data_IF_546362517009
#
_entry.id   IF_546362517009
#
_cell.length_a   1.000
_cell.length_b   1.000
_cell.length_c   1.000
_cell.angle_alpha   90.00
_cell.angle_beta   90.00
_cell.angle_gamma   90.00
#
_symmetry.space_group_name_H-M   'P 1'
#
loop_
_entity.id
_entity.type
_entity.pdbx_description
1 polymer ?
#
# COMPACT_ATOMS: atom_id res chain seq x y z
N UNK A 1 27.05 30.24 -18.51
CA UNK A 1 25.88 30.76 -19.10
C UNK A 1 25.56 31.70 -19.80
N UNK A 2 24.91 30.83 -21.38
CA UNK A 2 24.53 31.54 -22.34
C UNK A 2 23.63 32.32 -22.70
N UNK A 3 23.92 33.44 -23.60
CA UNK A 3 22.91 34.38 -23.58
C UNK A 3 21.54 33.77 -24.28
N UNK A 4 21.57 32.32 -25.11
CA UNK A 4 20.44 31.85 -25.76
C UNK A 4 19.63 31.25 -24.70
N UNK A 5 19.87 31.80 -23.48
CA UNK A 5 18.59 30.54 -22.41
C UNK A 5 17.84 31.72 -22.37
N UNK A 6 17.76 32.99 -22.13
CA UNK A 6 16.68 33.77 -22.16
C UNK A 6 15.89 33.91 -22.61
N UNK A 7 16.47 34.08 -23.84
CA UNK A 7 15.25 34.48 -25.15
C UNK A 7 14.39 32.92 -25.16
N UNK A 8 14.82 31.36 -25.42
CA UNK A 8 13.80 30.61 -24.81
C UNK A 8 13.26 30.49 -23.90
N UNK A 9 13.83 31.00 -22.81
CA UNK A 9 12.99 30.88 -21.21
C UNK A 9 11.43 31.72 -21.32
N UNK A 10 12.18 33.15 -22.06
CA UNK A 10 10.57 33.86 -22.96
C UNK A 10 9.29 33.48 -23.33
N UNK A 11 10.41 32.81 -24.64
CA UNK A 11 9.46 31.96 -25.56
C UNK A 11 8.39 30.90 -24.73
N UNK A 12 8.71 30.24 -24.18
CA UNK A 12 8.75 29.18 -23.03
C UNK A 12 7.33 29.68 -21.92
N UNK A 13 7.62 30.96 -21.80
CA UNK A 13 6.38 31.39 -20.48
C UNK A 13 5.49 31.68 -21.47
N UNK A 14 5.45 32.39 -22.47
CA UNK A 14 4.20 33.28 -23.53
C UNK A 14 3.87 31.72 -24.20
N UNK A 15 4.42 30.79 -24.86
CA UNK A 15 3.85 29.67 -25.48
C UNK A 15 3.26 29.16 -24.02
N UNK A 16 3.41 28.62 -22.82
CA UNK A 16 2.37 27.91 -21.98
C UNK A 16 1.27 28.82 -21.51
N UNK A 17 1.15 29.94 -21.48
CA UNK A 17 0.05 31.25 -21.29
C UNK A 17 -1.60 31.07 -22.35
N UNK A 18 -0.09 30.88 -23.65
CA UNK A 18 -0.96 31.17 -24.77
C UNK A 18 -1.78 29.44 -24.78
N UNK A 19 -1.54 27.63 -24.02
CA UNK A 19 -1.54 26.55 -23.79
C UNK A 19 -2.68 26.92 -22.65
N UNK A 20 -2.37 27.19 -21.47
CA UNK A 20 -3.51 27.53 -20.33
C UNK A 20 -4.49 28.40 -21.01
N UNK A 21 -4.31 29.23 -21.70
CA UNK A 21 -5.71 29.99 -22.06
C UNK A 21 -6.69 29.29 -22.95
N UNK A 22 -6.02 28.41 -24.03
CA UNK A 22 -6.81 27.27 -24.59
C UNK A 22 -7.64 26.22 -24.38
N UNK A 23 -6.57 25.76 -23.06
CA UNK A 23 -7.32 24.59 -22.10
C UNK A 23 -8.62 24.96 -21.05
N UNK A 24 -8.11 26.46 -20.36
CA UNK A 24 -9.14 27.04 -19.25
C UNK A 24 -8.38 26.14 -18.18
N UNK A 25 -7.17 26.26 -18.26
CA UNK A 25 -6.08 25.40 -16.95
C UNK A 25 -5.86 27.04 -15.67
N UNK A 26 -6.26 26.72 -14.51
CA UNK A 26 -6.00 27.49 -13.58
C UNK A 26 -3.77 27.77 -13.33
N UNK A 27 -4.01 26.36 -13.49
CA UNK A 27 -2.52 25.98 -12.48
C UNK A 27 -1.53 25.04 -14.25
N UNK A 28 -0.32 25.30 -13.84
CA UNK A 28 0.68 24.16 -14.93
C UNK A 28 0.14 22.59 -15.03
N UNK A 29 -0.32 22.17 -14.04
CA UNK A 29 -0.71 21.18 -13.51
C UNK A 29 -1.84 20.31 -14.34
N UNK A 30 -2.31 21.61 -15.23
CA UNK A 30 -3.64 21.20 -15.74
C UNK A 30 -3.19 20.99 -17.17
N UNK A 31 -2.01 21.63 -17.89
CA UNK A 31 -1.40 21.75 -18.95
C UNK A 31 -0.85 19.72 -19.17
N UNK A 32 0.05 19.35 -18.43
CA UNK A 32 0.14 17.98 -18.13
C UNK A 32 -0.79 17.06 -18.52
N UNK A 33 -1.86 17.30 -18.16
CA UNK A 33 -2.55 15.96 -18.54
C UNK A 33 -3.13 15.95 -20.48
N UNK A 34 -2.53 17.04 -21.08
CA UNK A 34 -2.97 17.02 -22.56
C UNK A 34 -1.53 16.70 -23.22
N UNK A 35 -0.13 16.53 -22.55
CA UNK A 35 0.77 16.23 -23.25
C UNK A 35 1.57 14.74 -23.13
N UNK A 36 1.01 13.82 -24.50
CA UNK A 36 1.58 12.56 -24.25
C UNK A 36 3.39 12.01 -23.93
N UNK A 37 3.46 11.37 -23.42
CA UNK A 37 4.86 11.12 -23.16
C UNK A 37 4.92 9.26 -23.71
N UNK A 38 6.22 8.87 -24.25
CA UNK A 38 6.73 7.59 -24.80
C UNK A 38 6.15 6.78 -23.87
N UNK A 39 6.79 6.87 -22.29
CA UNK A 39 6.34 6.10 -21.47
C UNK A 39 5.03 5.35 -21.45
N UNK A 40 4.27 5.95 -22.04
CA UNK A 40 2.48 5.76 -21.81
C UNK A 40 2.31 6.61 -21.00
N UNK A 41 1.07 7.07 -21.13
CA UNK A 41 0.32 8.17 -20.32
C UNK A 41 0.30 9.72 -20.41
N UNK A 42 0.07 10.52 -19.59
CA UNK A 42 0.15 11.65 -19.31
C UNK A 42 1.14 12.22 -18.79
N UNK A 43 2.02 14.06 -18.95
CA UNK A 43 3.08 13.76 -18.29
C UNK A 43 2.73 14.07 -16.98
N UNK A 44 4.02 13.79 -15.73
CA UNK A 44 3.64 14.19 -14.81
C UNK A 44 4.49 15.42 -14.56
N UNK A 45 4.05 16.23 -13.69
CA UNK A 45 4.29 17.88 -13.30
C UNK A 45 5.87 17.94 -12.96
N UNK A 46 6.72 16.91 -12.22
CA UNK A 46 7.88 16.68 -12.30
C UNK A 46 8.81 16.75 -13.54
N UNK A 47 8.51 16.08 -14.23
CA UNK A 47 8.96 15.67 -15.76
C UNK A 47 9.04 17.19 -16.60
N UNK A 48 7.17 17.82 -16.24
CA UNK A 48 7.38 19.36 -17.16
C UNK A 48 8.23 20.05 -16.38
N UNK A 49 8.28 20.22 -15.12
CA UNK A 49 9.36 21.06 -14.37
C UNK A 49 11.04 20.80 -14.93
N UNK A 50 11.27 19.28 -15.09
CA UNK A 50 13.25 19.39 -15.46
C UNK A 50 13.02 19.20 -17.04
N UNK A 51 11.99 19.55 -18.06
CA UNK A 51 12.27 19.86 -19.18
C UNK A 51 12.20 21.25 -19.10
N UNK A 52 11.92 22.05 -18.74
CA UNK A 52 12.01 23.58 -18.46
C UNK A 52 13.60 23.91 -18.60
N UNK A 53 13.92 23.01 -17.85
CA UNK A 53 15.71 23.03 -17.29
C UNK A 53 16.63 22.35 -18.66
N UNK A 54 16.24 21.37 -18.84
CA UNK A 54 17.40 20.87 -19.43
C UNK A 54 16.79 20.61 -21.22
N UNK A 55 15.19 20.80 -21.65
CA UNK A 55 15.24 20.64 -23.14
C UNK A 55 14.31 21.93 -23.31
N UNK A 56 13.85 23.13 -23.39
CA UNK A 56 13.12 23.66 -23.42
C UNK A 56 12.53 23.75 -24.90
N UNK A 57 13.71 23.77 -26.04
CA UNK A 57 13.19 23.75 -27.37
C UNK A 57 12.01 22.43 -27.32
N UNK A 58 12.16 20.96 -26.98
CA UNK A 58 11.29 20.26 -26.99
C UNK A 58 10.10 20.29 -26.81
N UNK A 59 9.71 21.37 -25.55
CA UNK A 59 8.96 21.60 -24.80
C UNK A 59 8.02 22.32 -25.03
N UNK A 60 8.62 23.32 -26.32
CA UNK A 60 7.85 24.34 -27.41
C UNK A 60 7.43 23.53 -28.19
N UNK A 61 7.96 22.57 -28.55
CA UNK A 61 7.20 21.24 -29.82
C UNK A 61 6.60 21.44 -29.76
N UNK A 62 6.55 20.37 -28.17
CA UNK A 62 5.19 19.40 -27.72
C UNK A 62 4.24 19.98 -27.68
N UNK A 63 4.34 21.34 -26.86
CA UNK A 63 3.34 22.42 -26.52
C UNK A 63 2.56 22.61 -27.91
N UNK A 64 3.18 23.27 -29.11
CA UNK A 64 2.66 23.96 -30.22
C UNK A 64 1.93 22.76 -30.75
N UNK A 65 2.72 21.58 -30.94
CA UNK A 65 1.76 20.52 -31.59
C UNK A 65 0.12 20.08 -30.61
N UNK A 66 0.86 19.29 -29.23
CA UNK A 66 -0.88 19.01 -28.77
C UNK A 66 -1.61 19.59 -27.94
N UNK A 67 -1.14 20.70 -28.05
CA UNK A 67 -2.05 22.17 -27.07
C UNK A 67 -2.56 23.25 -28.37
N UNK A 68 -1.46 24.00 -29.02
CA UNK A 68 -1.98 24.90 -29.41
C UNK A 68 -2.86 24.55 -31.18
N UNK A 69 -2.08 23.79 -31.35
CA UNK A 69 -2.16 23.38 -33.48
C UNK A 69 -3.63 22.42 -32.74
N UNK A 70 -3.76 21.94 -32.07
CA UNK A 70 -5.20 20.99 -32.04
C UNK A 70 -6.44 21.31 -31.84
N UNK A 71 -7.36 21.25 -32.64
CA UNK A 71 -8.32 21.96 -32.39
C UNK A 71 -9.28 21.61 -31.08
N UNK A 72 -9.57 20.43 -30.18
CA UNK A 72 -9.56 20.13 -29.11
C UNK A 72 -8.48 18.98 -28.40
N UNK A 73 -7.93 20.06 -27.74
CA UNK A 73 -6.99 19.01 -27.09
C UNK A 73 -7.59 17.75 -25.63
N UNK A 74 -7.11 16.58 -26.57
CA UNK A 74 -7.39 15.10 -25.96
C UNK A 74 -6.69 15.38 -24.71
N UNK A 75 -7.35 14.95 -23.86
CA UNK A 75 -6.76 14.10 -22.44
C UNK A 75 -6.12 12.86 -22.47
N UNK A 76 -5.20 13.06 -22.54
CA UNK A 76 -3.89 11.60 -22.22
C UNK A 76 -4.96 10.84 -21.11
N UNK A 77 -5.31 9.81 -21.89
CA UNK A 77 -5.72 8.41 -20.65
C UNK A 77 -4.26 8.09 -20.05
N UNK A 78 -4.18 8.42 -18.55
CA UNK A 78 -3.30 7.62 -17.49
C UNK A 78 -2.73 5.78 -17.89
N UNK A 79 -1.43 5.78 -17.67
CA UNK A 79 -0.70 4.89 -18.40
C UNK A 79 -1.75 3.19 -16.80
N UNK A 80 -2.21 2.34 -17.83
CA UNK A 80 -3.10 1.30 -17.26
C UNK A 80 -1.99 0.96 -15.84
N UNK A 81 -2.51 0.80 -14.85
CA UNK A 81 -1.44 -0.02 -13.69
C UNK A 81 -1.08 -1.45 -13.85
N UNK A 82 -0.41 -1.93 -14.03
CA UNK A 82 -0.01 -3.53 -14.15
C UNK A 82 -0.83 -3.87 -13.03
N UNK A 83 -1.39 -5.10 -13.51
CA UNK A 83 -2.53 -6.14 -12.98
C UNK A 83 -1.98 -6.21 -11.32
N UNK A 84 -1.91 -5.75 -10.49
CA UNK A 84 -1.81 -5.60 -9.56
C UNK A 84 -1.29 -7.13 -8.63
N UNK A 85 -0.53 -7.94 -9.16
CA UNK A 85 -0.21 -9.69 -8.99
C UNK A 85 -1.38 -10.40 -9.75
N UNK A 86 -0.82 -11.50 -9.58
CA UNK A 86 -1.88 -12.44 -9.56
C UNK A 86 -1.61 -12.93 -7.99
N UNK A 87 -2.73 -12.89 -7.03
CA UNK A 87 -3.15 -13.09 -6.02
C UNK A 87 -2.02 -13.93 -5.14
N UNK A 88 -0.91 -13.59 -4.67
CA UNK A 88 0.02 -14.62 -3.78
C UNK A 88 -0.93 -15.66 -3.53
N UNK A 89 -0.49 -17.37 -4.39
CA UNK A 89 -1.21 -18.52 -3.70
C UNK A 89 -1.77 -18.11 -2.37
N UNK A 90 -3.13 -18.20 -1.90
CA UNK A 90 -3.79 -18.27 -0.76
C UNK A 90 -3.73 -19.90 -0.94
N UNK A 91 -2.42 -20.69 -0.70
CA UNK A 91 -2.42 -21.89 0.09
C UNK A 91 -2.62 -21.85 1.93
N UNK A 92 -2.93 -21.26 1.45
CA UNK A 92 -3.73 -21.01 3.44
C UNK A 92 -5.23 -22.10 3.81
N UNK A 93 -4.57 -23.36 3.77
CA UNK A 93 -6.01 -24.02 4.17
C UNK A 93 -6.37 -23.26 5.62
N UNK A 94 -7.70 -23.18 4.62
CA UNK A 94 -8.90 -22.43 5.62
C UNK A 94 -9.63 -23.48 7.00
N UNK A 95 -9.23 -23.80 7.64
CA UNK A 95 -9.50 -24.63 8.75
C UNK A 95 -10.73 -24.27 9.61
N UNK A 96 -11.97 -24.40 9.26
CA UNK A 96 -13.18 -24.45 9.76
C UNK A 96 -13.26 -24.81 11.39
N UNK A 97 -13.97 -23.81 12.50
CA UNK A 97 -13.96 -24.23 13.62
C UNK A 97 -13.63 -25.88 14.03
N UNK A 98 -14.88 -26.61 13.13
CA UNK A 98 -14.96 -28.38 13.61
C UNK A 98 -13.84 -29.00 12.94
N UNK A 99 -12.95 -28.95 11.52
CA UNK A 99 -12.03 -29.18 11.43
C UNK A 99 -10.83 -29.16 12.68
N UNK A 100 -10.69 -28.05 13.31
CA UNK A 100 -9.44 -27.98 14.68
C UNK A 100 -9.91 -28.51 15.80
N UNK A 101 -11.71 -28.91 16.01
CA UNK A 101 -11.82 -29.64 16.70
C UNK A 101 -11.31 -31.26 16.41
N UNK A 102 -12.07 -31.51 15.18
CA UNK A 102 -11.44 -33.07 15.05
C UNK A 102 -9.65 -33.57 14.82
N UNK A 103 -9.06 -32.27 14.26
CA UNK A 103 -7.63 -32.38 14.76
C UNK A 103 -7.21 -32.37 15.94
N UNK A 104 -7.83 -31.57 17.02
CA UNK A 104 -7.12 -31.52 18.87
C UNK A 104 -7.75 -32.95 18.94
N UNK A 105 -9.35 -34.05 18.54
CA UNK A 105 -9.55 -34.69 19.18
C UNK A 105 -8.65 -35.92 18.93
N UNK A 106 -8.05 -35.74 17.12
CA UNK A 106 -7.32 -36.71 16.81
C UNK A 106 -5.88 -36.96 17.53
N UNK A 107 -5.14 -35.47 17.63
CA UNK A 107 -3.95 -35.16 18.72
C UNK A 107 -3.83 -35.82 19.91
N UNK A 108 -5.19 -36.19 20.35
CA UNK A 108 -5.72 -36.59 22.26
C UNK A 108 -5.33 -38.03 22.15
N UNK A 109 -5.91 -38.17 20.91
CA UNK A 109 -6.13 -40.06 20.18
C UNK A 109 -4.50 -41.19 20.20
N UNK A 110 -3.62 -39.90 19.63
CA UNK A 110 -2.38 -39.76 19.07
C UNK A 110 -1.45 -40.02 20.53
N UNK A 111 -2.00 -39.17 21.25
CA UNK A 111 -0.85 -38.73 22.30
C UNK A 111 0.30 -37.27 22.01
N UNK A 112 -0.41 -36.97 20.91
CA UNK A 112 0.98 -35.71 20.91
C UNK A 112 0.64 -34.29 21.14
N UNK A 113 1.39 -34.68 22.26
CA UNK A 113 1.30 -33.08 23.58
C UNK A 113 1.58 -32.18 22.69
N UNK A 114 2.23 -31.85 21.83
CA UNK A 114 2.95 -30.84 21.25
C UNK A 114 1.80 -30.39 19.89
N UNK A 115 1.49 -30.92 19.69
CA UNK A 115 -0.06 -30.77 18.66
C UNK A 115 -1.18 -29.60 19.14
N UNK A 116 -1.55 -30.78 20.61
CA UNK A 116 -2.71 -30.25 21.45
C UNK A 116 -2.01 -28.72 21.98
N UNK A 117 -0.60 -28.50 22.41
CA UNK A 117 -0.27 -27.54 22.39
C UNK A 117 -0.56 -26.37 21.71
N UNK A 118 -0.12 -26.16 20.59
CA UNK A 118 -0.53 -25.92 19.24
C UNK A 118 -1.60 -25.63 18.75
N UNK A 119 -2.27 -26.28 18.93
CA UNK A 119 -3.95 -26.55 18.10
C UNK A 119 -4.70 -25.63 19.54
N UNK A 120 -4.41 -26.14 20.78
CA UNK A 120 -5.14 -25.05 21.89
C UNK A 120 -5.09 -23.55 22.11
N UNK A 121 -4.29 -23.13 21.55
CA UNK A 121 -3.90 -21.94 21.52
C UNK A 121 -4.79 -20.62 21.40
N UNK A 122 -5.66 -20.62 22.70
CA UNK A 122 -6.70 -19.37 22.49
C UNK A 122 -6.62 -18.33 22.31
N UNK A 123 -6.78 -17.29 21.29
CA UNK A 123 -6.95 -16.17 21.96
C UNK A 123 -7.27 -15.25 22.58
N UNK A 124 -6.00 -14.63 23.16
CA UNK A 124 -5.89 -13.82 24.61
C UNK A 124 -7.38 -12.81 24.90
N UNK A 125 -8.49 -12.72 23.77
CA UNK A 125 -9.41 -11.95 23.57
C UNK A 125 -11.04 -12.98 23.86
N UNK A 126 -10.62 -14.41 23.99
CA UNK A 126 -11.06 -15.43 23.95
C UNK A 126 -10.43 -15.89 25.79
N UNK A 127 -9.88 -16.15 26.06
CA UNK A 127 -9.10 -16.60 27.45
C UNK A 127 -9.74 -15.04 27.90
N UNK A 128 -9.73 -13.81 28.10
CA UNK A 128 -10.24 -13.06 28.90
C UNK A 128 -11.92 -13.18 28.96
N UNK A 129 -12.56 -13.50 28.00
CA UNK A 129 -13.89 -13.69 28.11
C UNK A 129 -14.58 -14.97 28.97
N UNK A 130 -13.28 -16.02 28.82
CA UNK A 130 -13.93 -17.37 29.47
C UNK A 130 -13.68 -17.30 30.61
N UNK A 131 -12.49 -16.38 31.57
CA UNK A 131 -12.35 -16.21 32.78
C UNK A 131 -13.28 -15.15 32.97
N UNK A 132 -13.43 -13.72 32.76
CA UNK A 132 -14.41 -13.31 32.99
C UNK A 132 -16.12 -14.01 33.12
N UNK A 133 -16.37 -15.04 32.42
CA UNK A 133 -17.49 -15.97 33.00
C UNK A 133 -17.60 -17.04 33.98
N UNK A 134 -16.56 -17.34 34.12
CA UNK A 134 -15.73 -18.40 34.86
C UNK A 134 -15.92 -17.46 36.59
N UNK A 135 -15.29 -16.60 36.66
CA UNK A 135 -15.49 -15.25 37.86
C UNK A 135 -16.77 -15.40 37.74
N UNK A 136 -18.27 -14.65 37.27
CA UNK A 136 -19.13 -14.74 37.13
C UNK A 136 -20.22 -15.56 37.63
N UNK A 137 -20.04 -16.78 37.34
CA UNK A 137 -20.46 -18.12 37.50
C UNK A 137 -20.26 -18.82 39.06
N UNK A 138 -19.09 -17.90 39.64
CA UNK A 138 -18.26 -18.67 40.40
C UNK A 138 -17.44 -19.57 40.74
N UNK A 139 -17.15 -20.52 39.46
CA UNK A 139 -16.02 -21.22 39.25
C UNK A 139 -14.51 -20.52 39.20
N UNK A 140 -13.73 -21.70 39.93
CA UNK A 140 -12.70 -21.50 40.26
C UNK A 140 -12.16 -22.37 38.68
N UNK A 141 -11.51 -21.73 38.16
CA UNK A 141 -10.78 -22.65 37.08
C UNK A 141 -9.42 -22.14 36.92
N UNK A 142 -7.95 -23.23 37.78
CA UNK A 142 -6.62 -22.75 37.60
C UNK A 142 -6.14 -23.08 36.84
N UNK A 143 -6.24 -23.65 35.71
CA UNK A 143 -5.93 -23.84 33.90
C UNK A 143 -6.24 -22.86 33.12
N UNK A 144 -7.71 -22.30 33.43
CA UNK A 144 -7.42 -21.09 32.83
C UNK A 144 -7.06 -19.77 33.04
N UNK A 145 -6.67 -19.56 34.77
CA UNK A 145 -6.42 -18.53 34.58
C UNK A 145 -4.46 -18.66 34.49
N UNK A 146 -3.35 -19.77 34.51
CA UNK A 146 -2.49 -20.22 34.03
C UNK A 146 -2.27 -19.66 32.67
N UNK A 147 -3.48 -20.22 32.03
CA UNK A 147 -3.33 -19.82 30.41
C UNK A 147 -3.44 -18.41 29.87
N UNK A 148 -4.17 -17.91 30.89
CA UNK A 148 -4.09 -16.17 30.61
C UNK A 148 -2.91 -15.53 30.70
N UNK A 149 -2.17 -16.23 32.15
CA UNK A 149 -0.98 -15.69 32.73
C UNK A 149 0.10 -15.72 31.28
N UNK A 150 0.20 -17.20 30.84
CA UNK A 150 0.85 -17.12 29.58
C UNK A 150 0.59 -16.69 28.62
N UNK A 151 -0.61 -16.14 28.20
CA UNK A 151 -0.76 -15.42 27.06
C UNK A 151 -0.72 -14.24 27.14
N UNK A 152 -0.72 -13.37 28.93
CA UNK A 152 -0.44 -12.37 28.75
C UNK A 152 1.06 -12.08 28.67
N UNK A 153 1.98 -12.90 29.42
CA UNK A 153 3.48 -12.48 29.57
C UNK A 153 4.09 -12.54 27.89
N UNK A 154 3.12 -13.56 27.07
CA UNK A 154 3.63 -13.75 25.46
C UNK A 154 3.49 -12.41 24.90
N UNK A 155 2.05 -11.87 24.78
CA UNK A 155 2.04 -10.56 24.16
C UNK A 155 2.37 -9.42 24.96
N UNK A 156 2.80 -9.21 26.51
CA UNK A 156 3.81 -8.18 26.61
C UNK A 156 5.42 -8.48 25.59
N UNK A 157 5.89 -9.62 26.16
CA UNK A 157 7.48 -10.00 25.40
C UNK A 157 7.12 -9.70 23.58
N UNK A 158 5.54 -10.17 23.24
CA UNK A 158 6.08 -9.64 21.73
C UNK A 158 6.02 -8.33 21.67
N UNK A 159 5.28 -7.50 22.35
CA UNK A 159 5.34 -6.05 22.29
C UNK A 159 6.55 -5.04 23.08
N UNK A 160 7.09 -5.85 23.41
CA UNK A 160 8.36 -5.30 24.01
C UNK A 160 9.35 -5.63 22.80
N UNK A 161 9.21 -6.60 22.29
CA UNK A 161 10.12 -7.47 20.87
C UNK A 161 9.55 -6.05 19.76
N UNK A 162 8.84 -5.46 19.48
CA UNK A 162 8.09 -4.55 18.82
C UNK A 162 9.08 -3.48 19.03
N UNK A 163 8.82 -3.12 20.38
CA UNK A 163 9.34 -1.23 20.84
C UNK A 163 10.60 -1.68 20.69
N UNK A 164 10.99 -2.25 20.82
CA UNK A 164 12.92 -2.83 20.52
C UNK A 164 13.68 -3.25 19.46
N UNK A 165 13.00 -2.62 18.29
CA UNK A 165 13.29 -2.69 17.16
C UNK A 165 13.90 -4.06 16.18
N UNK A 166 14.09 -5.41 17.43
CA UNK A 166 14.63 -6.29 16.66
C UNK A 166 13.66 -6.84 15.16
N UNK A 167 13.66 -6.54 14.46
CA UNK A 167 13.33 -7.42 12.94
C UNK A 167 13.74 -9.14 13.46
N UNK A 168 12.59 -9.84 13.86
CA UNK A 168 12.82 -11.33 13.72
C UNK A 168 13.08 -11.74 12.11
N UNK A 169 13.98 -11.73 11.74
CA UNK A 169 14.34 -12.51 10.69
C UNK A 169 13.85 -14.28 10.79
N UNK A 170 12.56 -14.19 10.38
CA UNK A 170 11.91 -15.87 10.30
C UNK A 170 13.01 -16.82 9.29
N UNK A 171 13.48 -17.87 9.80
CA UNK A 171 13.93 -19.26 9.65
C UNK A 171 12.83 -19.95 9.26
#
# INVERSE_FOLDING_TARGET
MTISDSKTEVELKSVIEKALKKINGAKENGLCRYLPMDSGGYMHHFTFRKMKGESPKELIALITTHVIDANKPQTVTPKPRAPRGSRKRRDQLHFTKHDIERILHMARMAGDKEMIRKLTQKDLKQIRRELINSIKTGRIEPDLWNAYVEAVTNHNASLEAIASGHTLVAN
#
